data_IF_138491705735
#
_entry.id   IF_138491705735
#
_cell.length_a   1.000
_cell.length_b   1.000
_cell.length_c   1.000
_cell.angle_alpha   90.00
_cell.angle_beta   90.00
_cell.angle_gamma   90.00
#
_symmetry.space_group_name_H-M   'P 1'
#
loop_
_entity.id
_entity.type
_entity.pdbx_description
1 polymer ?
#
# COMPACT_ATOMS: atom_id res chain seq x y z
N UNK A 1 17.99 26.90 -60.26
CA UNK A 1 17.50 27.53 -58.83
C UNK A 1 16.35 26.83 -58.90
N UNK A 2 16.63 25.53 -57.26
CA UNK A 2 15.58 24.90 -56.71
C UNK A 2 15.17 25.20 -55.46
N UNK A 3 13.97 25.96 -55.21
CA UNK A 3 13.54 26.53 -53.97
C UNK A 3 13.39 25.31 -53.31
N UNK A 4 14.33 25.41 -51.99
CA UNK A 4 13.79 25.26 -51.08
C UNK A 4 12.82 25.27 -49.47
N UNK A 5 11.68 24.60 -48.92
CA UNK A 5 11.07 24.55 -48.67
C UNK A 5 11.80 25.30 -47.15
N UNK A 6 10.66 26.40 -46.37
CA UNK A 6 11.08 26.92 -45.08
C UNK A 6 11.39 26.31 -44.09
N UNK A 7 11.85 26.05 -43.20
CA UNK A 7 11.97 25.57 -42.04
C UNK A 7 11.62 26.04 -40.72
N UNK A 8 10.35 26.79 -40.86
CA UNK A 8 9.56 26.65 -39.86
C UNK A 8 8.13 27.05 -39.28
N UNK A 9 7.98 25.89 -39.27
CA UNK A 9 6.60 25.37 -38.56
C UNK A 9 6.78 24.20 -37.68
N UNK A 10 7.33 24.33 -36.83
CA UNK A 10 7.62 23.47 -35.73
C UNK A 10 5.91 23.88 -34.87
N UNK A 11 5.68 23.62 -35.09
CA UNK A 11 3.83 23.40 -34.43
C UNK A 11 4.72 23.11 -32.86
N UNK A 12 3.98 24.38 -32.13
CA UNK A 12 3.75 25.13 -30.70
C UNK A 12 3.10 23.86 -30.27
N UNK A 13 3.83 22.67 -29.66
CA UNK A 13 3.20 21.87 -28.64
C UNK A 13 1.95 22.34 -27.82
N UNK A 14 1.03 21.77 -27.61
CA UNK A 14 -0.29 22.55 -26.83
C UNK A 14 0.20 23.20 -25.72
N UNK A 15 0.19 24.29 -25.37
CA UNK A 15 0.40 25.34 -23.97
C UNK A 15 -0.08 24.27 -22.62
N UNK A 16 0.79 24.34 -21.96
CA UNK A 16 0.44 23.18 -20.60
C UNK A 16 -0.75 23.92 -19.89
N UNK A 17 -1.74 23.27 -19.84
CA UNK A 17 -3.25 22.62 -19.13
C UNK A 17 -2.56 23.78 -17.80
N UNK A 18 -3.05 24.76 -17.09
CA UNK A 18 -2.65 24.90 -16.21
C UNK A 18 -3.25 23.64 -14.82
N UNK A 19 -2.71 23.08 -14.49
CA UNK A 19 -3.19 22.06 -13.36
C UNK A 19 -3.13 22.21 -12.16
N UNK A 20 -4.80 22.75 -11.74
CA UNK A 20 -4.76 23.17 -10.17
C UNK A 20 -3.77 22.63 -9.10
N UNK A 21 -2.43 23.22 -8.77
CA UNK A 21 -2.04 23.09 -7.41
C UNK A 21 -2.66 22.02 -6.92
N UNK A 22 -3.23 22.10 -6.17
CA UNK A 22 -3.90 20.62 -5.34
C UNK A 22 -4.63 19.52 -5.86
N UNK A 23 -4.23 18.91 -7.09
CA UNK A 23 -4.75 17.89 -8.30
C UNK A 23 -2.91 17.93 -8.42
N UNK A 24 -2.26 18.11 -8.32
CA UNK A 24 -0.75 17.92 -8.62
C UNK A 24 -0.84 17.30 -7.20
N UNK A 25 -0.78 18.03 -6.39
CA UNK A 25 -0.08 17.28 -5.18
C UNK A 25 -1.14 16.08 -4.72
N UNK A 26 -2.54 15.82 -5.40
CA UNK A 26 -2.97 14.96 -4.87
C UNK A 26 -2.53 13.25 -5.75
N UNK A 27 -2.21 14.22 -7.18
CA UNK A 27 -1.40 12.66 -8.08
C UNK A 27 -0.07 12.27 -7.31
N UNK A 28 0.71 12.99 -6.63
CA UNK A 28 1.94 13.22 -5.82
C UNK A 28 1.59 12.36 -4.89
N UNK A 29 0.91 12.38 -4.08
CA UNK A 29 0.53 11.61 -2.79
C UNK A 29 0.09 10.06 -3.39
N UNK A 30 -0.25 10.19 -4.63
CA UNK A 30 -0.45 8.36 -5.03
C UNK A 30 -2.08 7.54 -4.03
N UNK A 31 -3.16 8.10 -4.05
CA UNK A 31 -4.51 8.22 -3.72
C UNK A 31 -4.76 6.54 -3.60
N UNK A 32 -4.55 5.87 -4.30
CA UNK A 32 -5.28 5.08 -4.81
C UNK A 32 -4.24 3.64 -4.03
N UNK A 33 -2.64 3.80 -3.47
CA UNK A 33 -2.07 3.64 -2.78
C UNK A 33 -2.72 3.44 -0.48
N UNK A 34 -3.31 4.56 -0.73
CA UNK A 34 -3.68 4.20 0.68
C UNK A 34 -5.14 3.83 1.01
N UNK A 35 -5.12 2.77 0.20
CA UNK A 35 -5.84 1.34 0.72
C UNK A 35 -5.31 0.82 1.66
N UNK A 36 -3.49 0.66 1.67
CA UNK A 36 -2.58 -0.24 2.42
C UNK A 36 -2.39 0.87 3.76
N UNK A 37 -2.90 1.89 4.15
CA UNK A 37 -2.80 3.00 5.26
C UNK A 37 -4.39 3.00 6.28
N UNK A 38 -5.64 3.27 5.14
CA UNK A 38 -6.63 3.27 5.67
C UNK A 38 -7.16 1.92 6.02
N UNK A 39 -7.44 1.44 5.28
CA UNK A 39 -8.26 -0.03 5.06
C UNK A 39 -7.90 -1.08 6.55
N UNK A 40 -6.76 -1.53 6.73
CA UNK A 40 -6.04 -1.92 8.06
C UNK A 40 -6.21 -1.04 9.41
N UNK A 41 -6.35 -0.01 9.40
CA UNK A 41 -6.73 1.01 10.28
C UNK A 41 -8.07 1.19 11.12
N UNK A 42 -8.94 0.85 9.78
CA UNK A 42 -10.51 0.66 9.72
C UNK A 42 -10.75 -0.56 10.30
N UNK A 43 -10.08 -1.76 9.69
CA UNK A 43 -10.60 -3.44 10.37
C UNK A 43 -9.88 -3.28 11.93
N UNK A 44 -8.79 -2.73 12.25
CA UNK A 44 -8.56 -2.60 13.70
C UNK A 44 -9.50 -2.06 14.55
N UNK A 45 -9.71 -1.00 14.08
CA UNK A 45 -10.43 -0.21 14.84
C UNK A 45 -12.28 -0.24 14.89
N UNK A 46 -12.33 -1.05 13.49
CA UNK A 46 -13.96 -1.75 14.10
C UNK A 46 -14.09 -3.30 14.84
N UNK A 47 -12.82 -3.70 15.06
CA UNK A 47 -12.50 -5.16 15.90
C UNK A 47 -12.76 -4.52 17.56
N UNK A 48 -11.93 -3.03 17.41
CA UNK A 48 -12.60 -2.70 19.17
C UNK A 48 -13.74 -1.80 19.20
N UNK A 49 -14.42 -1.68 18.19
CA UNK A 49 -15.84 -1.11 18.26
C UNK A 49 -16.79 -2.24 18.93
N UNK A 50 -16.33 -3.25 17.64
CA UNK A 50 -17.06 -4.61 18.36
C UNK A 50 -17.49 -4.96 19.87
N UNK A 51 -15.97 -5.00 20.41
CA UNK A 51 -15.37 -5.56 21.84
C UNK A 51 -15.50 -4.10 22.66
N UNK A 52 -16.76 -2.94 22.00
CA UNK A 52 -17.12 -2.01 22.98
C UNK A 52 -15.66 -0.98 23.53
N UNK A 53 -14.75 -1.10 22.71
CA UNK A 53 -13.31 -0.17 23.48
C UNK A 53 -12.98 1.17 22.39
N UNK A 54 -13.91 0.99 21.57
CA UNK A 54 -13.68 2.37 20.58
C UNK A 54 -13.48 3.62 21.21
N UNK A 55 -12.74 4.60 19.91
CA UNK A 55 -12.52 6.24 21.23
C UNK A 55 -12.10 6.23 19.80
N UNK A 56 -13.65 7.41 19.38
CA UNK A 56 -13.13 8.30 18.10
C UNK A 56 -12.19 9.33 17.85
N UNK A 57 -11.52 9.62 18.75
CA UNK A 57 -10.56 10.76 18.62
C UNK A 57 -9.06 9.79 18.49
N UNK A 58 -9.04 8.92 19.12
CA UNK A 58 -7.79 7.78 18.85
C UNK A 58 -8.06 6.95 17.76
N UNK A 59 -9.34 7.02 17.02
CA UNK A 59 -9.23 6.38 15.85
C UNK A 59 -8.42 7.56 14.78
N UNK A 60 -9.50 8.72 15.21
CA UNK A 60 -9.18 9.85 14.12
C UNK A 60 -8.13 10.20 13.65
N UNK A 61 -7.11 10.30 15.30
CA UNK A 61 -5.75 10.42 15.11
C UNK A 61 -4.57 9.23 13.66
N UNK A 62 -5.33 8.44 14.54
CA UNK A 62 -3.98 7.16 13.84
C UNK A 62 -4.58 6.42 12.60
N UNK A 63 -5.78 6.97 12.01
CA UNK A 63 -6.21 7.33 10.38
C UNK A 63 -5.01 8.55 10.37
N UNK A 64 -5.25 9.51 10.10
CA UNK A 64 -4.55 10.75 10.20
C UNK A 64 -3.10 10.33 9.92
N UNK A 65 -2.29 9.99 11.16
CA UNK A 65 -0.99 9.35 11.06
C UNK A 65 -0.59 8.99 9.94
N UNK A 66 -1.47 7.44 10.23
CA UNK A 66 -1.34 6.00 8.41
C UNK A 66 -1.40 6.77 7.69
N UNK A 67 -1.94 7.98 7.11
CA UNK A 67 -2.10 8.76 5.76
C UNK A 67 -1.33 8.95 5.55
N UNK A 68 -0.71 10.22 6.59
CA UNK A 68 0.49 10.96 6.63
C UNK A 68 1.82 10.15 6.44
N UNK A 69 2.01 9.36 6.82
CA UNK A 69 2.96 8.62 6.76
C UNK A 69 3.12 7.64 5.49
N UNK A 70 2.08 7.57 5.48
CA UNK A 70 2.07 6.85 3.89
C UNK A 70 2.62 7.53 2.95
N UNK A 71 1.42 8.79 2.78
CA UNK A 71 2.02 9.97 1.73
C UNK A 71 3.04 10.41 1.86
N UNK A 72 3.86 10.92 3.09
CA UNK A 72 5.27 10.90 3.47
C UNK A 72 6.56 9.91 2.38
N UNK A 73 6.01 8.65 2.93
CA UNK A 73 7.17 7.55 2.15
C UNK A 73 7.03 7.42 0.48
N UNK A 74 5.57 7.57 -0.20
CA UNK A 74 4.94 8.05 -1.67
C UNK A 74 6.16 9.09 -1.99
N UNK A 75 5.97 10.63 -1.57
CA UNK A 75 6.66 11.52 -1.75
C UNK A 75 8.08 11.52 -1.97
N UNK A 76 8.27 11.07 -0.93
CA UNK A 76 10.14 10.70 -0.30
C UNK A 76 11.02 9.55 -1.51
N UNK A 77 10.13 8.61 -1.91
CA UNK A 77 10.38 7.64 -2.96
C UNK A 77 10.20 8.17 -4.13
N UNK A 78 9.23 9.21 -5.02
CA UNK A 78 9.25 10.05 -5.41
C UNK A 78 10.41 10.62 -6.22
N UNK A 79 11.14 11.28 -4.99
CA UNK A 79 11.35 12.52 -4.57
C UNK A 79 13.70 11.80 -5.15
N UNK A 80 13.96 10.12 -3.79
CA UNK A 80 15.17 9.72 -4.22
C UNK A 80 15.05 9.21 -5.84
N UNK A 81 14.12 8.53 -6.41
CA UNK A 81 13.46 7.32 -7.29
C UNK A 81 14.09 8.52 -8.62
N UNK A 82 13.77 10.09 -8.63
CA UNK A 82 14.26 10.84 -9.23
C UNK A 82 15.82 11.16 -9.44
N UNK A 83 16.16 11.46 -8.27
CA UNK A 83 17.78 11.55 -7.67
C UNK A 83 18.76 10.14 -8.28
N UNK A 84 18.08 9.09 -8.40
CA UNK A 84 18.53 7.88 -8.88
C UNK A 84 18.44 7.61 -10.49
N UNK A 85 17.82 7.97 -10.98
CA UNK A 85 17.40 8.40 -12.41
C UNK A 85 16.39 7.05 -12.78
N UNK A 86 15.78 6.45 -11.67
CA UNK A 86 14.94 5.38 -11.67
C UNK A 86 13.83 5.86 -12.79
N UNK A 87 13.29 6.66 -12.11
CA UNK A 87 11.95 7.19 -12.76
C UNK A 87 12.08 8.16 -13.89
N UNK A 88 11.57 7.62 -15.01
CA UNK A 88 11.58 8.56 -16.76
C UNK A 88 10.38 8.97 -17.10
N UNK A 89 9.54 9.70 -18.04
CA UNK A 89 8.51 10.55 -18.47
C UNK A 89 7.75 8.65 -18.81
N UNK A 90 7.98 7.79 -18.84
CA UNK A 90 7.51 6.79 -20.00
C UNK A 90 7.41 5.44 -18.44
N UNK A 91 7.90 6.17 -17.23
CA UNK A 91 7.71 4.74 -16.11
C UNK A 91 6.29 5.05 -15.54
N UNK A 92 5.50 3.88 -15.51
CA UNK A 92 4.18 3.04 -14.97
C UNK A 92 4.21 3.04 -13.87
N UNK A 93 3.36 3.62 -13.01
CA UNK A 93 3.67 3.10 -11.64
C UNK A 93 3.07 4.86 -11.11
N UNK A 94 4.97 5.37 -11.16
CA UNK A 94 4.77 6.54 -10.40
C UNK A 94 4.04 7.73 -10.61
N UNK A 95 4.04 8.39 -9.43
CA UNK A 95 2.96 9.76 -9.66
C UNK A 95 3.70 10.89 -11.36
N UNK A 96 4.96 10.87 -11.17
CA UNK A 96 5.30 11.68 -12.58
C UNK A 96 5.26 12.77 -12.60
N UNK A 97 4.78 13.36 -11.53
CA UNK A 97 4.99 15.06 -11.14
C UNK A 97 6.67 15.57 -10.84
N UNK A 98 7.46 14.90 -10.90
CA UNK A 98 8.50 15.67 -10.59
C UNK A 98 9.11 15.37 -12.54
N UNK A 99 9.19 14.44 -12.96
CA UNK A 99 9.47 14.19 -14.70
C UNK A 99 8.95 14.94 -15.56
N UNK A 100 7.60 15.26 -15.20
CA UNK A 100 7.09 16.07 -16.22
C UNK A 100 6.77 17.68 -15.75
N UNK A 101 8.04 18.21 -14.42
CA UNK A 101 8.09 19.39 -14.07
C UNK A 101 7.08 20.15 -13.91
N UNK A 102 6.12 19.30 -13.08
CA UNK A 102 4.79 19.84 -12.71
C UNK A 102 4.96 20.07 -11.07
N UNK A 103 6.13 19.65 -10.04
CA UNK A 103 6.43 19.80 -8.78
C UNK A 103 8.40 19.89 -9.03
N UNK A 104 9.03 20.85 -8.08
CA UNK A 104 10.35 21.22 -7.75
C UNK A 104 10.71 19.70 -6.87
N UNK A 105 11.73 18.68 -7.64
CA UNK A 105 12.13 17.80 -6.30
C UNK A 105 11.82 18.08 -4.66
N UNK A 106 12.76 19.22 -4.69
CA UNK A 106 12.93 20.00 -3.35
C UNK A 106 11.30 20.35 -2.50
N UNK A 107 10.50 20.48 -3.49
CA UNK A 107 9.34 20.90 -3.00
C UNK A 107 8.70 19.33 -2.83
N UNK A 108 8.64 18.10 -3.53
CA UNK A 108 8.17 17.14 -3.13
C UNK A 108 8.85 16.35 -1.85
N UNK A 109 10.50 16.57 -1.63
CA UNK A 109 11.01 16.30 -0.39
C UNK A 109 10.43 17.03 0.51
N UNK A 110 10.27 18.07 0.68
CA UNK A 110 9.71 18.91 1.58
C UNK A 110 8.12 18.64 2.40
N UNK A 111 7.72 18.33 1.02
CA UNK A 111 6.22 18.13 1.77
C UNK A 111 6.09 16.93 2.55
N UNK A 112 7.11 15.74 1.92
CA UNK A 112 6.97 14.13 2.69
C UNK A 112 7.94 14.75 3.92
N UNK A 113 8.64 15.35 3.94
CA UNK A 113 9.77 15.86 5.60
C UNK A 113 8.08 16.09 6.32
N UNK A 114 7.41 17.07 5.85
CA UNK A 114 6.04 17.56 6.53
C UNK A 114 5.02 16.78 6.92
N UNK A 115 4.83 15.78 6.20
CA UNK A 115 3.79 14.72 6.25
C UNK A 115 3.86 13.59 7.26
N UNK A 116 6.13 13.64 7.33
CA UNK A 116 6.61 12.44 8.46
C UNK A 116 6.20 13.10 9.69
N UNK A 117 6.76 14.85 9.79
CA UNK A 117 6.85 15.34 10.81
C UNK A 117 5.42 15.07 11.85
N UNK A 118 4.41 15.57 10.79
CA UNK A 118 2.88 15.47 11.34
C UNK A 118 2.58 13.91 11.73
N UNK A 119 3.21 12.98 11.35
CA UNK A 119 2.68 11.66 11.17
C UNK A 119 3.05 11.12 12.73
N UNK A 120 4.61 11.21 12.97
CA UNK A 120 5.34 11.54 14.12
C UNK A 120 4.69 12.15 15.32
N UNK A 121 4.54 13.20 15.39
CA UNK A 121 3.83 14.42 16.63
C UNK A 121 2.83 13.33 16.50
N UNK A 122 1.95 13.24 16.02
CA UNK A 122 0.75 12.37 15.86
C UNK A 122 0.61 10.94 17.05
N UNK A 123 1.54 10.13 16.10
CA UNK A 123 2.24 9.28 17.12
C UNK A 123 2.92 9.37 18.13
N UNK A 124 3.47 10.39 18.35
CA UNK A 124 3.86 10.76 19.85
C UNK A 124 2.69 11.21 21.17
N UNK A 125 2.00 11.70 20.40
CA UNK A 125 0.78 11.87 21.08
C UNK A 125 0.11 10.87 21.27
N UNK A 126 -0.17 9.43 20.51
CA UNK A 126 -0.49 8.70 21.14
C UNK A 126 0.12 7.58 21.94
N UNK A 127 1.80 7.79 22.04
CA UNK A 127 2.72 7.32 22.91
C UNK A 127 1.91 7.67 24.58
N UNK A 128 1.96 8.88 24.15
CA UNK A 128 1.65 9.80 25.77
C UNK A 128 0.13 9.17 25.97
N UNK A 129 -0.64 8.87 25.70
CA UNK A 129 -2.12 8.81 25.80
C UNK A 129 -2.35 7.36 25.93
N UNK A 130 -1.51 6.35 25.06
CA UNK A 130 -1.98 4.61 25.22
C UNK A 130 -0.79 4.24 25.96
N UNK A 131 0.17 4.26 25.75
CA UNK A 131 1.75 4.07 26.28
C UNK A 131 2.43 3.67 25.15
N UNK A 132 4.11 3.53 26.06
CA UNK A 132 5.02 3.23 25.32
C UNK A 132 5.04 2.31 24.62
N UNK A 133 4.07 1.19 24.14
CA UNK A 133 4.03 0.38 23.18
C UNK A 133 4.15 0.48 22.09
N UNK A 134 3.40 1.34 21.87
CA UNK A 134 3.29 2.38 20.35
C UNK A 134 4.85 2.68 20.22
N UNK A 135 5.54 3.13 21.31
CA UNK A 135 6.70 4.02 20.28
C UNK A 135 7.53 2.30 19.89
N UNK A 136 7.34 1.03 20.67
CA UNK A 136 8.09 0.10 19.93
C UNK A 136 7.75 -0.03 18.79
N UNK A 137 6.23 -0.44 18.47
CA UNK A 137 5.70 -1.00 17.17
C UNK A 137 6.43 0.33 16.47
N UNK A 138 5.85 1.60 16.52
CA UNK A 138 6.33 2.97 15.79
C UNK A 138 8.30 2.42 15.34
N UNK A 139 8.78 2.29 16.01
CA UNK A 139 10.52 1.76 15.56
C UNK A 139 10.54 1.25 14.98
N UNK A 140 10.08 -0.11 15.45
CA UNK A 140 10.31 -1.58 14.68
C UNK A 140 10.05 -0.94 13.26
N UNK A 141 8.46 -0.36 13.44
CA UNK A 141 7.92 0.03 11.55
C UNK A 141 8.95 0.97 10.78
N UNK A 142 9.53 1.94 11.36
CA UNK A 142 10.59 2.50 10.69
C UNK A 142 11.75 2.20 10.31
N UNK A 143 12.64 1.18 11.32
CA UNK A 143 13.64 0.08 11.36
C UNK A 143 13.36 -1.31 10.19
N UNK A 144 12.03 -1.33 10.15
CA UNK A 144 11.42 -2.10 9.10
C UNK A 144 11.77 -1.15 7.33
N UNK A 145 10.74 0.08 7.68
CA UNK A 145 10.52 0.46 6.27
C UNK A 145 11.86 1.04 5.71
N UNK A 146 13.31 1.40 6.67
CA UNK A 146 14.45 1.92 6.23
C UNK A 146 15.15 0.50 6.46
N UNK A 147 14.82 -0.74 6.30
CA UNK A 147 15.59 -1.73 6.30
C UNK A 147 15.27 -2.59 4.70
N UNK A 148 13.88 -2.34 4.45
CA UNK A 148 13.05 -2.49 3.04
C UNK A 148 13.89 -2.16 2.15
N UNK A 149 14.51 -1.07 2.13
CA UNK A 149 14.61 -0.29 0.57
C UNK A 149 16.53 0.02 0.90
N UNK A 150 16.84 0.21 2.54
CA UNK A 150 18.07 0.66 2.76
C UNK A 150 18.60 -0.40 3.76
N UNK A 151 19.91 -0.05 3.65
CA UNK A 151 21.11 -0.34 4.57
C UNK A 151 21.87 -1.50 3.76
N UNK A 152 22.86 -2.20 4.53
CA UNK A 152 23.92 -3.22 3.30
C UNK A 152 23.08 -4.11 2.77
N UNK A 153 21.63 -4.76 3.27
CA UNK A 153 20.89 -5.85 3.04
C UNK A 153 19.56 -5.36 2.94
N UNK A 154 18.93 -5.00 1.83
CA UNK A 154 17.60 -4.19 1.52
C UNK A 154 16.68 -5.33 1.58
N UNK A 155 15.85 -5.38 2.25
CA UNK A 155 14.74 -7.09 2.81
C UNK A 155 14.09 -6.83 1.04
N UNK A 156 13.58 -5.81 0.66
CA UNK A 156 13.19 -6.13 -0.81
C UNK A 156 13.84 -6.83 -1.69
N UNK A 157 15.36 -6.35 -1.63
CA UNK A 157 15.92 -6.71 -2.69
C UNK A 157 17.29 -8.37 -1.98
N UNK A 158 16.30 -8.79 -0.96
CA UNK A 158 16.70 -10.54 -0.94
C UNK A 158 15.52 -11.29 -1.02
N UNK A 159 14.00 -10.81 -1.35
CA UNK A 159 13.12 -11.86 -1.63
C UNK A 159 12.12 -11.92 -0.22
N UNK A 160 12.53 -10.41 1.10
CA UNK A 160 12.01 -10.63 1.81
C UNK A 160 10.70 -9.57 1.78
N UNK A 161 10.87 -8.65 0.66
CA UNK A 161 9.83 -7.24 0.39
C UNK A 161 8.23 -7.80 0.82
N UNK A 162 7.86 -9.11 -0.13
CA UNK A 162 6.41 -9.43 0.24
C UNK A 162 6.09 -10.04 1.63
N UNK A 163 7.00 -10.52 2.61
CA UNK A 163 6.55 -11.15 3.90
C UNK A 163 6.48 -9.25 4.62
N UNK A 164 7.43 -8.50 4.26
CA UNK A 164 7.70 -7.23 5.08
C UNK A 164 6.31 -6.63 4.91
N UNK A 165 5.74 -6.07 3.38
CA UNK A 165 4.48 -6.03 3.20
C UNK A 165 3.41 -6.72 4.57
N UNK A 166 3.62 -7.95 4.10
CA UNK A 166 2.29 -8.55 5.06
C UNK A 166 2.10 -8.84 6.46
N UNK A 167 3.53 -8.11 6.90
CA UNK A 167 3.90 -8.26 8.36
C UNK A 167 3.73 -6.19 8.87
N UNK A 168 4.33 -5.78 7.88
CA UNK A 168 4.02 -4.56 8.82
C UNK A 168 2.88 -3.72 7.93
N UNK A 169 2.25 -3.48 6.76
CA UNK A 169 1.18 -3.23 6.49
C UNK A 169 0.17 -3.61 6.71
N UNK A 170 -0.07 -5.03 6.62
CA UNK A 170 -0.93 -5.62 6.99
C UNK A 170 -1.10 -6.30 8.66
N UNK A 171 -0.55 -7.14 9.20
CA UNK A 171 -1.05 -7.57 10.71
C UNK A 171 -0.06 -6.49 11.72
N UNK A 172 0.86 -5.38 11.47
CA UNK A 172 1.16 -4.40 12.51
C UNK A 172 -0.06 -3.26 12.27
N UNK A 173 -0.32 -2.68 11.21
CA UNK A 173 -1.29 -1.99 10.99
C UNK A 173 -2.42 -2.03 11.57
N UNK A 174 -3.35 -2.84 11.35
CA UNK A 174 -4.45 -4.12 11.87
C UNK A 174 -4.53 -3.92 13.84
N UNK A 175 -3.62 -4.57 14.20
CA UNK A 175 -3.56 -4.96 15.57
C UNK A 175 -3.16 -3.57 16.49
N UNK A 176 -2.17 -3.16 15.93
CA UNK A 176 -1.60 -1.62 16.04
C UNK A 176 -3.08 -0.64 16.42
N UNK A 177 -3.78 -0.61 15.23
CA UNK A 177 -5.24 0.34 15.74
C UNK A 177 -5.83 -0.32 16.46
N UNK A 178 -6.08 -1.36 16.55
CA UNK A 178 -7.06 -2.08 17.85
C UNK A 178 -6.29 -1.78 18.79
N UNK A 179 -4.95 -1.81 19.47
CA UNK A 179 -3.97 -1.97 20.35
C UNK A 179 -4.25 -0.08 21.28
N UNK A 180 -4.11 0.62 19.81
CA UNK A 180 -4.65 2.11 19.77
C UNK A 180 -5.63 2.12 20.57
N UNK A 181 -7.00 1.36 20.62
CA UNK A 181 -8.10 1.55 21.08
C UNK A 181 -8.04 1.05 22.41
N UNK A 182 -8.07 -0.27 22.10
CA UNK A 182 -7.91 -1.05 23.79
C UNK A 182 -7.04 -1.19 24.56
N UNK A 183 -5.42 -0.77 24.48
CA UNK A 183 -3.99 -1.30 25.17
C UNK A 183 -3.97 -2.37 25.35
N UNK A 184 -4.58 -3.23 24.69
CA UNK A 184 -3.88 -4.91 24.85
C UNK A 184 -4.44 -5.57 23.09
N UNK A 185 -4.12 -6.66 23.12
CA UNK A 185 -4.29 -7.38 22.04
C UNK A 185 -5.66 -8.34 22.25
N UNK A 186 -5.86 -8.57 21.03
CA UNK A 186 -6.93 -9.23 20.68
C UNK A 186 -7.06 -10.50 19.59
N UNK A 187 -7.33 -11.77 19.98
CA UNK A 187 -7.40 -12.96 19.06
C UNK A 187 -8.18 -12.36 17.85
N UNK A 188 -9.15 -11.87 18.10
CA UNK A 188 -9.81 -10.97 16.37
C UNK A 188 -9.04 -10.50 15.94
N UNK A 189 -8.42 -8.94 16.46
CA UNK A 189 -7.62 -8.15 15.89
C UNK A 189 -6.49 -9.19 14.95
N UNK A 190 -5.97 -9.93 15.55
CA UNK A 190 -4.74 -10.65 14.74
C UNK A 190 -5.34 -11.18 13.56
N UNK A 191 -6.41 -12.00 13.98
CA UNK A 191 -7.45 -13.01 12.79
C UNK A 191 -7.75 -11.94 11.70
N UNK A 192 -8.94 -10.61 12.08
CA UNK A 192 -8.97 -9.64 11.07
C UNK A 192 -7.77 -9.45 10.23
N UNK A 193 -6.55 -9.26 10.61
CA UNK A 193 -5.57 -9.02 10.14
C UNK A 193 -5.08 -9.55 9.02
N UNK A 194 -5.17 -10.93 9.53
CA UNK A 194 -4.98 -12.01 8.25
C UNK A 194 -5.15 -12.01 6.73
N UNK A 195 -6.54 -11.65 6.20
CA UNK A 195 -6.66 -11.22 5.17
C UNK A 195 -6.57 -9.99 4.69
N UNK A 196 -6.25 -8.59 5.40
CA UNK A 196 -5.77 -7.38 5.03
C UNK A 196 -4.31 -7.98 4.56
N UNK A 197 -3.34 -8.72 5.38
CA UNK A 197 -2.18 -8.70 5.62
C UNK A 197 -1.76 -9.85 4.20
N UNK A 198 -2.77 -10.20 3.66
CA UNK A 198 -2.44 -11.08 2.40
C UNK A 198 -2.76 -10.26 1.62
N UNK A 199 -3.70 -9.56 1.43
CA UNK A 199 -4.07 -9.02 0.04
C UNK A 199 -3.21 -7.59 0.06
N UNK A 200 -2.85 -6.85 0.87
CA UNK A 200 -1.79 -6.03 1.16
C UNK A 200 -0.68 -6.62 -0.02
N UNK A 201 -0.13 -7.31 0.89
CA UNK A 201 1.17 -8.24 0.42
C UNK A 201 0.72 -8.77 -1.42
N UNK A 202 -0.17 -9.25 -1.55
CA UNK A 202 -0.85 -9.82 -2.84
C UNK A 202 -0.64 -8.53 -4.29
N UNK A 203 -0.97 -7.13 -3.27
CA UNK A 203 -0.93 -5.99 -4.26
C UNK A 203 0.68 -6.08 -5.16
N UNK A 204 1.72 -6.20 -3.62
CA UNK A 204 3.44 -6.63 -3.77
C UNK A 204 3.35 -7.09 -5.10
N UNK A 205 2.91 -8.32 -4.91
CA UNK A 205 3.43 -9.27 -5.77
C UNK A 205 3.01 -9.45 -7.07
N UNK A 206 1.77 -8.46 -7.10
CA UNK A 206 1.43 -8.57 -8.44
C UNK A 206 2.48 -7.27 -9.00
N UNK A 207 2.88 -6.33 -8.16
CA UNK A 207 3.99 -5.29 -8.73
C UNK A 207 5.05 -5.82 -9.31
N UNK A 208 5.56 -6.81 -8.61
CA UNK A 208 6.62 -7.39 -8.71
C UNK A 208 6.87 -8.18 -10.39
N UNK A 209 5.85 -8.68 -10.39
CA UNK A 209 5.31 -9.89 -11.06
C UNK A 209 4.84 -8.72 -12.73
N UNK A 210 5.09 -7.31 -12.80
CA UNK A 210 4.81 -6.91 -13.62
C UNK A 210 6.40 -6.42 -13.94
N UNK A 211 7.11 -6.02 -12.48
CA UNK A 211 7.99 -5.38 -12.94
C UNK A 211 9.76 -6.69 -13.46
N UNK A 212 8.97 -7.80 -13.22
CA UNK A 212 10.31 -9.06 -13.03
C UNK A 212 11.12 -8.79 -13.76
N UNK A 213 10.83 -8.74 -15.19
CA UNK A 213 12.31 -8.21 -16.32
C UNK A 213 12.97 -6.88 -15.89
N UNK A 214 12.61 -6.46 -15.88
CA UNK A 214 13.53 -5.23 -15.74
C UNK A 214 13.85 -4.87 -14.43
N UNK A 215 13.80 -5.84 -12.75
CA UNK A 215 14.27 -5.68 -11.75
C UNK A 215 15.62 -6.82 -11.87
N UNK A 216 15.14 -7.75 -13.02
CA UNK A 216 16.48 -9.34 -13.33
C UNK A 216 16.94 -8.07 -13.54
N UNK A 217 17.26 -7.07 -15.14
CA UNK A 217 18.36 -6.16 -15.78
C UNK A 217 19.21 -5.42 -14.78
N UNK A 218 18.56 -5.08 -13.68
CA UNK A 218 18.88 -4.08 -12.84
C UNK A 218 19.32 -4.76 -11.51
N UNK A 219 19.76 -5.87 -11.60
CA UNK A 219 20.11 -6.85 -10.20
C UNK A 219 19.18 -7.32 -9.24
N UNK A 220 18.05 -6.27 -9.31
CA UNK A 220 17.22 -6.86 -7.88
C UNK A 220 16.72 -8.05 -7.55
N UNK A 221 17.01 -8.59 -6.54
CA UNK A 221 16.16 -9.67 -6.13
C UNK A 221 15.16 -9.45 -5.26
N UNK A 222 14.22 -9.13 -6.31
CA UNK A 222 12.56 -9.27 -5.67
C UNK A 222 12.21 -11.25 -5.29
N UNK A 223 11.03 -11.18 -4.44
CA UNK A 223 10.86 -12.92 -4.39
C UNK A 223 10.32 -13.29 -5.90
N UNK A 224 9.38 -12.55 -6.66
CA UNK A 224 8.97 -12.66 -7.89
C UNK A 224 10.27 -12.85 -8.93
N UNK A 225 11.60 -12.34 -8.66
CA UNK A 225 12.60 -12.83 -9.65
C UNK A 225 13.60 -13.66 -8.88
N UNK A 226 13.19 -14.39 -7.98
CA UNK A 226 13.77 -15.73 -7.08
C UNK A 226 12.91 -16.51 -7.71
N UNK A 227 11.97 -16.50 -7.25
CA UNK A 227 10.79 -18.09 -7.41
C UNK A 227 10.63 -18.07 -9.23
N UNK A 228 10.22 -16.99 -9.78
CA UNK A 228 10.04 -16.38 -11.20
C UNK A 228 8.34 -16.51 -11.66
N UNK A 229 7.94 -16.04 -12.69
CA UNK A 229 6.72 -15.69 -13.17
C UNK A 229 5.61 -16.89 -12.85
N UNK A 230 5.81 -18.62 -11.96
CA UNK A 230 4.85 -18.97 -12.08
C UNK A 230 5.16 -19.49 -10.65
N UNK A 231 5.83 -18.98 -9.72
CA UNK A 231 6.29 -18.85 -8.00
C UNK A 231 5.30 -17.86 -7.68
N UNK A 232 5.58 -16.83 -8.57
CA UNK A 232 4.49 -15.31 -8.17
C UNK A 232 3.50 -15.21 -8.53
N UNK A 233 2.95 -16.21 -9.74
CA UNK A 233 1.50 -16.26 -9.41
C UNK A 233 1.37 -17.37 -8.66
N UNK A 234 1.66 -18.47 -8.18
CA UNK A 234 1.61 -19.50 -7.05
C UNK A 234 1.42 -18.58 -5.90
N UNK A 235 2.18 -17.86 -5.46
CA UNK A 235 2.55 -16.89 -4.46
C UNK A 235 0.89 -16.08 -4.32
N UNK A 236 0.90 -15.33 -5.29
CA UNK A 236 -0.82 -14.59 -5.11
C UNK A 236 -1.79 -15.54 -4.95
N UNK A 237 -1.32 -16.29 -5.93
CA UNK A 237 -2.96 -18.02 -5.36
C UNK A 237 -3.20 -17.81 -4.05
N UNK A 238 -1.84 -18.38 -3.03
CA UNK A 238 -1.85 -18.67 -2.05
C UNK A 238 -2.46 -17.66 -1.20
N UNK A 239 -1.59 -15.87 -1.37
CA UNK A 239 -2.19 -15.13 -0.47
C UNK A 239 -3.98 -14.76 -0.66
N UNK A 240 -4.52 -15.35 -2.35
CA UNK A 240 -5.84 -14.94 -1.87
C UNK A 240 -6.70 -16.39 -1.41
N UNK A 241 -5.74 -17.29 -1.39
CA UNK A 241 -6.66 -18.82 -0.41
C UNK A 241 -6.38 -18.23 1.02
N UNK A 242 -5.34 -17.55 1.51
CA UNK A 242 -4.76 -17.48 2.84
C UNK A 242 -6.20 -16.50 3.42
N UNK A 243 -6.23 -15.66 2.55
CA UNK A 243 -7.47 -14.19 2.33
C UNK A 243 -8.84 -14.55 3.01
N UNK A 244 -9.28 -15.50 2.26
CA UNK A 244 -10.63 -16.27 2.27
C UNK A 244 -10.49 -17.15 3.25
N UNK A 245 -9.36 -18.08 3.51
CA UNK A 245 -9.42 -19.56 4.52
C UNK A 245 -9.50 -19.05 6.05
N UNK A 246 -8.79 -17.70 6.09
CA UNK A 246 -8.65 -17.26 7.19
C UNK A 246 -9.59 -16.70 8.08
N UNK A 247 -11.15 -16.33 7.75
CA UNK A 247 -12.10 -15.61 7.73
C UNK A 247 -12.78 -16.79 7.99
N UNK A 248 -12.86 -17.56 6.81
CA UNK A 248 -14.00 -18.97 7.00
C UNK A 248 -13.44 -19.82 8.29
N UNK A 249 -11.68 -19.94 8.62
CA UNK A 249 -11.55 -20.60 9.53
C UNK A 249 -11.61 -20.00 10.87
N UNK A 250 -11.74 -18.33 10.77
CA UNK A 250 -11.39 -17.55 12.32
C UNK A 250 -12.98 -17.58 12.79
N UNK A 251 -13.92 -17.89 11.39
CA UNK A 251 -15.35 -18.07 12.31
C UNK A 251 -15.56 -19.28 12.36
N UNK A 252 -15.58 -20.32 11.61
CA UNK A 252 -15.39 -21.90 12.05
C UNK A 252 -15.22 -22.06 13.79
N UNK A 253 -13.74 -21.45 14.09
CA UNK A 253 -13.37 -21.52 15.32
C UNK A 253 -14.21 -20.61 16.15
N UNK A 254 -14.52 -19.78 16.15
CA UNK A 254 -15.97 -18.58 17.14
C UNK A 254 -14.79 -17.63 17.73
N UNK A 255 -13.12 -17.63 16.64
CA UNK A 255 -12.53 -15.95 17.08
C UNK A 255 -13.23 -14.84 15.99
N UNK A 256 -13.43 -14.95 15.16
CA UNK A 256 -14.36 -14.20 14.36
C UNK A 256 -15.88 -14.36 14.20
N UNK A 257 -16.62 -12.80 14.24
CA UNK A 257 -17.91 -12.96 14.64
C UNK A 257 -18.39 -13.31 12.85
N UNK A 258 -19.88 -14.32 12.91
CA UNK A 258 -20.09 -15.14 11.99
C UNK A 258 -20.49 -14.15 10.64
N UNK A 259 -21.02 -12.71 11.17
CA UNK A 259 -21.36 -11.47 10.00
C UNK A 259 -20.10 -11.53 8.92
N UNK A 260 -19.14 -11.76 9.46
CA UNK A 260 -17.44 -11.36 8.79
C UNK A 260 -17.58 -12.06 7.16
N UNK A 261 -18.79 -13.10 7.05
CA UNK A 261 -18.55 -13.89 6.07
C UNK A 261 -19.00 -13.57 5.02
N UNK A 262 -19.53 -11.94 4.85
CA UNK A 262 -19.90 -10.91 3.84
C UNK A 262 -18.91 -10.55 2.90
N UNK A 263 -17.15 -11.15 3.72
CA UNK A 263 -16.23 -10.86 2.67
C UNK A 263 -16.32 -11.80 1.76
N UNK A 264 -17.10 -13.11 1.36
CA UNK A 264 -17.06 -14.08 0.09
C UNK A 264 -18.15 -13.28 -0.95
N UNK A 265 -18.63 -11.96 -0.79
CA UNK A 265 -19.18 -11.06 -1.93
C UNK A 265 -18.30 -10.55 -2.48
N UNK A 266 -16.75 -10.62 -1.96
CA UNK A 266 -15.65 -9.91 -3.17
C UNK A 266 -15.54 -11.21 -3.49
N UNK A 267 -15.50 -12.32 -3.61
CA UNK A 267 -14.89 -13.78 -4.64
C UNK A 267 -15.10 -13.48 -5.75
N UNK A 268 -16.40 -13.06 -6.53
CA UNK A 268 -16.03 -13.06 -7.85
C UNK A 268 -15.10 -11.85 -8.70
N UNK A 269 -14.56 -10.92 -7.37
CA UNK A 269 -13.70 -10.25 -7.77
C UNK A 269 -12.36 -10.83 -7.78
N UNK A 270 -11.54 -11.59 -6.63
CA UNK A 270 -10.58 -11.96 -6.44
C UNK A 270 -10.65 -13.10 -7.68
N UNK A 271 -11.55 -13.68 -7.92
CA UNK A 271 -11.46 -14.64 -8.80
C UNK A 271 -11.21 -13.71 -10.68
N UNK A 272 -12.00 -12.77 -10.81
CA UNK A 272 -11.02 -11.92 -11.81
C UNK A 272 -10.09 -11.53 -11.53
N UNK A 273 -9.80 -10.98 -10.81
CA UNK A 273 -8.42 -10.63 -10.41
C UNK A 273 -7.53 -11.43 -10.91
N UNK A 274 -7.26 -13.00 -9.90
CA UNK A 274 -6.28 -14.35 -10.38
C UNK A 274 -6.85 -14.53 -12.06
N UNK A 275 -7.66 -14.49 -12.76
CA UNK A 275 -7.40 -14.71 -14.47
C UNK A 275 -6.97 -13.83 -14.92
N UNK A 276 -6.92 -12.27 -14.77
CA UNK A 276 -5.69 -11.70 -15.51
C UNK A 276 -4.47 -11.80 -15.09
N UNK A 277 -4.13 -12.04 -13.59
CA UNK A 277 -2.55 -11.93 -13.38
C UNK A 277 -1.82 -14.12 -13.80
N UNK A 278 -3.18 -14.77 -13.57
CA UNK A 278 -2.63 -15.86 -14.51
C UNK A 278 -2.21 -16.07 -16.14
N UNK A 279 -2.56 -15.27 -17.02
CA UNK A 279 -2.94 -15.27 -18.30
C UNK A 279 -2.11 -14.07 -18.78
N UNK A 280 -1.79 -12.49 -17.85
CA UNK A 280 -1.15 -11.46 -18.36
C UNK A 280 0.06 -11.28 -18.34
N UNK A 281 1.29 -10.96 -19.04
CA UNK A 281 2.50 -10.79 -18.54
C UNK A 281 2.80 -9.10 -19.28
N UNK A 282 2.12 -8.80 -19.73
CA UNK A 282 1.35 -7.01 -19.74
C UNK A 282 1.92 -6.19 -19.19
N UNK A 283 2.49 -5.38 -19.30
CA UNK A 283 2.80 -4.43 -17.91
C UNK A 283 1.58 -3.14 -17.53
N UNK A 284 1.14 -3.32 -19.06
CA UNK A 284 0.14 -2.33 -18.73
C UNK A 284 -1.32 -2.92 -18.12
N UNK A 285 -1.42 -3.80 -18.45
CA UNK A 285 -2.61 -5.05 -18.22
C UNK A 285 -2.21 -5.23 -16.74
N UNK A 286 -0.88 -5.84 -16.01
CA UNK A 286 -0.71 -5.98 -15.12
C UNK A 286 -0.93 -4.72 -13.73
N UNK A 287 -0.81 -3.67 -14.21
CA UNK A 287 -0.79 -2.08 -13.34
C UNK A 287 -2.83 -2.06 -13.71
N UNK A 288 -2.89 -2.45 -14.19
CA UNK A 288 -4.65 -1.41 -14.13
C UNK A 288 -5.20 -2.67 -14.23
N UNK A 289 -5.40 -3.96 -14.37
CA UNK A 289 -6.17 -5.33 -13.99
C UNK A 289 -5.92 -6.12 -12.67
N UNK A 290 -4.08 -5.85 -12.63
CA UNK A 290 -3.86 -6.50 -11.98
C UNK A 290 -3.67 -5.67 -10.54
N UNK A 291 -2.46 -4.72 -10.21
CA UNK A 291 -2.09 -3.64 -8.71
C UNK A 291 -3.64 -2.88 -8.42
N UNK A 292 -3.95 -2.22 -9.31
CA UNK A 292 -4.89 -1.17 -9.16
C UNK A 292 -6.41 -2.18 -8.39
N UNK A 293 -6.85 -3.21 -9.24
CA UNK A 293 -7.80 -4.44 -9.08
C UNK A 293 -7.66 -5.43 -7.70
N UNK A 294 -6.25 -5.38 -7.34
CA UNK A 294 -6.19 -6.30 -5.89
C UNK A 294 -6.31 -4.98 -5.01
N UNK A 295 -5.78 -3.74 -5.55
CA UNK A 295 -5.91 -2.48 -4.59
C UNK A 295 -7.28 -2.27 -3.89
N UNK A 296 -8.42 -2.28 -5.03
CA UNK A 296 -9.87 -2.59 -4.81
C UNK A 296 -10.20 -3.81 -3.94
N UNK A 297 -9.71 -4.85 -4.49
CA UNK A 297 -10.06 -6.11 -3.36
C UNK A 297 -9.90 -6.29 -2.08
N UNK A 298 -8.77 -5.81 -1.98
CA UNK A 298 -8.08 -5.21 -0.49
C UNK A 298 -8.68 -4.16 0.49
N UNK A 299 -9.25 -3.10 -0.77
CA UNK A 299 -10.10 -2.13 0.22
C UNK A 299 -11.83 -2.51 0.51
N UNK A 300 -12.27 -3.13 -0.75
CA UNK A 300 -13.56 -3.61 -0.45
C UNK A 300 -13.24 -4.63 0.59
N UNK A 301 -12.99 -6.03 0.51
CA UNK A 301 -12.91 -6.37 1.27
C UNK A 301 -12.81 -6.00 3.09
N UNK A 302 -12.00 -5.07 3.06
CA UNK A 302 -11.27 -4.72 4.51
C UNK A 302 -12.72 -3.20 4.77
N UNK A 303 -13.31 -3.14 4.14
CA UNK A 303 -14.67 -2.31 4.53
C UNK A 303 -15.60 -3.51 4.69
N UNK A 304 -15.98 -4.18 3.90
CA UNK A 304 -17.05 -5.35 4.19
C UNK A 304 -16.37 -5.79 5.81
N UNK A 305 -15.26 -6.43 5.99
CA UNK A 305 -15.21 -6.50 7.44
C UNK A 305 -15.18 -6.40 8.40
N UNK A 306 -14.63 -4.71 8.14
CA UNK A 306 -15.30 -4.10 9.21
C UNK A 306 -16.43 -3.38 9.20
N UNK A 307 -17.66 -3.26 8.16
CA UNK A 307 -19.40 -3.62 8.41
C UNK A 307 -19.40 -4.36 9.18
N UNK A 308 -18.78 -5.95 9.38
CA UNK A 308 -19.49 -6.99 9.76
C UNK A 308 -18.79 -6.90 10.99
N UNK A 309 -17.95 -6.08 11.61
CA UNK A 309 -17.81 -5.81 13.26
C UNK A 309 -18.70 -5.31 13.67
N UNK A 310 -19.36 -4.44 13.05
CA UNK A 310 -20.61 -3.36 13.13
C UNK A 310 -21.77 -3.90 13.66
N UNK A 311 -22.00 -5.38 13.43
CA UNK A 311 -23.33 -5.65 13.50
C UNK A 311 -23.41 -6.74 14.76
N UNK A 312 -24.11 -6.56 15.53
CA UNK A 312 -24.68 -7.27 17.27
C UNK A 312 -24.15 -8.59 17.01
#
# INVERSE_FOLDING_TARGET
MKHAPDATDQAAGPAPVPHRLLGVWWRAVRPFSFTASVTPVLVGSAVAYHDGLFDLVRFGVTLVASVAIHAATNLINDYYDHLRGVDTAESIGPSGVIQQGLLAPRAVLLGGLTLFALGGLLGLWLVAVVGWPILAIGAASVLAGYAYTGGPLPLGYIGLGDLTVFLFMGVVIVVGAYYVQAGTVSAAAVWASLPIAALVAAILVVNNLRDIEDDRAKGKRTLATFIGRRGARLEYLLLLLLAYASVALGVALRVLPAPTLIVLLTLPRALANWRVIRESTDALTLTRGGVRETARLHQRLGVLLAIAFLIP
#
